data_IF_012710138252
#
_entry.id   IF_012710138252
#
_cell.length_a   1.000
_cell.length_b   1.000
_cell.length_c   1.000
_cell.angle_alpha   90.00
_cell.angle_beta   90.00
_cell.angle_gamma   90.00
#
_symmetry.space_group_name_H-M   'P 1'
#
loop_
_entity.id
_entity.type
_entity.pdbx_description
1 polymer ?
#
# COMPACT_ATOMS: atom_id res chain seq x y z
N UNK A 1 19.22 -13.21 1.83
CA UNK A 1 19.17 -11.90 1.12
C UNK A 1 17.28 -12.21 1.63
N UNK A 2 17.08 -10.51 1.48
CA UNK A 2 15.94 -10.05 2.00
C UNK A 2 14.48 -10.51 0.78
N UNK A 3 13.88 -11.02 0.79
CA UNK A 3 12.78 -11.38 -0.38
C UNK A 3 12.04 -10.43 -0.27
N UNK A 4 11.14 -9.33 -1.46
CA UNK A 4 10.72 -8.75 -1.39
C UNK A 4 9.47 -9.44 -2.12
N UNK A 5 8.34 -9.56 -1.36
CA UNK A 5 7.18 -9.94 -1.15
C UNK A 5 6.31 -9.34 -1.10
N UNK A 6 4.64 -9.13 -2.00
CA UNK A 6 4.03 -8.27 -1.77
C UNK A 6 2.60 -8.53 -0.60
N UNK A 7 2.92 -7.84 0.62
CA UNK A 7 2.41 -8.07 1.75
C UNK A 7 0.94 -7.20 2.35
N UNK A 8 -0.44 -7.76 1.68
CA UNK A 8 -1.72 -7.16 1.48
C UNK A 8 -2.36 -6.92 2.81
N UNK A 9 -2.11 -7.93 4.24
CA UNK A 9 -2.50 -7.38 5.41
C UNK A 9 -1.51 -6.19 5.48
N UNK A 10 -0.40 -5.92 5.74
CA UNK A 10 -0.12 -4.43 6.04
C UNK A 10 -0.31 -3.14 5.10
N UNK A 11 -0.85 -4.12 3.94
CA UNK A 11 -1.54 -2.68 2.83
C UNK A 11 -2.63 -1.87 3.99
N UNK A 12 -3.59 -3.39 4.10
CA UNK A 12 -5.02 -2.73 5.11
C UNK A 12 -4.84 -2.10 6.04
N UNK A 13 -3.84 -2.54 6.91
CA UNK A 13 -3.88 -2.16 8.25
C UNK A 13 -3.47 -0.46 8.41
N UNK A 14 -2.13 -0.24 7.40
CA UNK A 14 -2.35 1.56 6.85
C UNK A 14 -3.15 1.82 6.58
N UNK A 15 -4.12 1.67 5.13
CA UNK A 15 -5.00 1.94 4.97
C UNK A 15 -5.90 2.45 5.77
N UNK A 16 -6.22 1.43 6.86
CA UNK A 16 -7.28 2.04 8.07
C UNK A 16 -7.12 3.14 8.92
N UNK A 17 -5.31 3.41 9.16
CA UNK A 17 -4.50 4.12 9.71
C UNK A 17 -4.96 5.52 8.58
N UNK A 18 -4.90 5.40 7.50
CA UNK A 18 -4.54 6.50 6.68
C UNK A 18 -5.87 7.26 6.04
N UNK A 19 -7.20 6.18 6.24
CA UNK A 19 -8.65 6.41 6.49
C UNK A 19 -9.10 6.99 7.29
N UNK A 20 -8.67 6.85 8.75
CA UNK A 20 -9.27 7.47 10.15
C UNK A 20 -8.45 9.42 10.32
N UNK A 21 -7.40 9.27 9.37
CA UNK A 21 -6.56 10.72 9.10
C UNK A 21 -7.49 11.11 8.41
N UNK A 22 -7.74 11.18 6.38
CA UNK A 22 -8.53 11.39 6.18
C UNK A 22 -9.80 11.65 6.02
N UNK A 23 -10.57 11.11 7.18
CA UNK A 23 -11.93 11.23 7.49
C UNK A 23 -11.92 11.97 8.47
N UNK A 24 -11.20 12.58 9.48
CA UNK A 24 -11.08 12.88 10.75
C UNK A 24 -10.68 14.57 10.11
N UNK A 25 -9.28 14.60 9.04
CA UNK A 25 -9.09 15.73 9.05
C UNK A 25 -10.38 16.63 7.53
N UNK A 26 -10.59 15.55 7.23
CA UNK A 26 -11.69 16.27 6.05
C UNK A 26 -13.47 16.49 6.75
N UNK A 27 -13.69 16.23 8.20
CA UNK A 27 -14.98 16.22 8.63
C UNK A 27 -16.06 15.04 7.96
N UNK A 28 -15.76 14.05 6.95
CA UNK A 28 -16.65 13.02 6.63
C UNK A 28 -17.11 12.63 7.24
N UNK A 29 -18.76 12.28 7.39
CA UNK A 29 -19.59 11.16 7.60
C UNK A 29 -18.93 9.82 7.24
N UNK A 30 -19.82 8.84 8.25
CA UNK A 30 -19.54 7.67 8.57
C UNK A 30 -19.90 7.12 6.50
N UNK A 31 -20.19 7.35 6.36
CA UNK A 31 -20.89 6.62 4.53
C UNK A 31 -19.40 6.67 4.08
N UNK A 32 -18.72 7.37 4.48
CA UNK A 32 -17.26 7.77 4.01
C UNK A 32 -16.14 6.37 3.74
N UNK A 33 -16.17 5.99 5.21
CA UNK A 33 -15.14 4.76 5.66
C UNK A 33 -14.70 3.56 4.91
N UNK A 34 -15.80 3.20 4.16
CA UNK A 34 -15.37 2.28 3.01
C UNK A 34 -14.95 2.56 1.76
N UNK A 35 -15.47 3.69 0.90
CA UNK A 35 -14.94 4.49 0.15
C UNK A 35 -13.53 4.76 -0.10
N UNK A 36 -13.10 5.36 1.15
CA UNK A 36 -11.93 5.95 1.48
C UNK A 36 -10.47 5.04 1.66
N UNK A 37 -11.30 3.66 2.69
CA UNK A 37 -11.00 2.44 2.71
C UNK A 37 -9.99 1.74 1.65
N UNK A 38 -10.93 1.29 0.69
CA UNK A 38 -11.03 1.05 -0.52
C UNK A 38 -9.69 1.34 -1.41
N UNK A 39 -10.18 3.10 -1.48
CA UNK A 39 -9.11 3.82 -2.33
C UNK A 39 -7.81 4.18 -1.41
N UNK A 40 -7.90 3.67 -0.27
CA UNK A 40 -6.49 3.87 0.11
C UNK A 40 -5.62 2.67 0.45
N UNK A 41 -5.96 1.46 0.14
CA UNK A 41 -5.86 -0.08 0.08
C UNK A 41 -5.40 -0.35 -1.65
N UNK A 42 -6.40 0.67 -2.54
CA UNK A 42 -5.58 0.26 -3.89
C UNK A 42 -4.70 0.64 -4.36
N UNK A 43 -4.61 2.29 -3.65
CA UNK A 43 -2.73 2.71 -3.72
C UNK A 43 -2.18 2.28 -3.06
N UNK A 44 -1.79 1.79 -2.14
CA UNK A 44 -1.27 1.27 -1.33
C UNK A 44 -0.54 -0.25 -1.83
N UNK A 45 -1.66 -0.74 -2.32
CA UNK A 45 -1.12 -2.20 -2.90
C UNK A 45 -0.56 -1.99 -4.16
N UNK A 46 -0.81 -1.00 -5.12
CA UNK A 46 -0.45 -0.39 -6.19
C UNK A 46 1.26 -0.01 -6.19
N UNK A 47 1.46 0.79 -4.92
CA UNK A 47 2.57 1.24 -4.81
C UNK A 47 3.55 0.16 -4.20
N UNK A 48 2.94 -0.96 -3.36
CA UNK A 48 3.68 -2.29 -2.80
C UNK A 48 4.12 -2.91 -4.40
N UNK A 49 3.67 -3.37 -4.88
CA UNK A 49 3.73 -4.14 -6.41
C UNK A 49 4.45 -3.95 -7.04
N UNK A 50 4.53 -2.23 -7.30
CA UNK A 50 5.62 -1.27 -8.00
C UNK A 50 7.14 -1.20 -7.32
N UNK A 51 6.73 -1.19 -6.13
CA UNK A 51 8.22 -1.28 -5.04
C UNK A 51 9.01 -2.80 -5.30
N UNK A 52 7.88 -3.63 -5.43
CA UNK A 52 8.30 -5.72 -5.33
C UNK A 52 9.20 -5.55 -6.46
N UNK A 53 8.17 -5.22 -7.63
CA UNK A 53 8.81 -5.40 -9.14
C UNK A 53 10.47 -4.35 -9.30
N UNK A 54 10.20 -3.15 -9.10
CA UNK A 54 11.48 -2.60 -9.10
C UNK A 54 12.33 -3.23 -8.11
N UNK A 55 12.42 -3.46 -7.14
CA UNK A 55 13.59 -4.40 -6.58
C UNK A 55 13.70 -5.52 -6.61
N UNK A 56 13.19 -6.69 -7.36
CA UNK A 56 13.25 -7.49 -8.27
C UNK A 56 14.26 -7.35 -9.08
N UNK A 57 14.27 -6.07 -9.81
CA UNK A 57 14.73 -5.75 -11.10
C UNK A 57 16.10 -5.28 -10.53
N UNK A 58 16.34 -4.44 -9.61
CA UNK A 58 17.80 -4.13 -9.28
C UNK A 58 18.41 -5.61 -8.90
N UNK A 59 17.79 -5.94 -8.08
CA UNK A 59 18.59 -7.54 -7.53
C UNK A 59 18.81 -8.38 -8.75
N UNK A 60 18.33 -8.52 -10.07
CA UNK A 60 18.80 -9.04 -11.21
C UNK A 60 19.87 -8.44 -11.83
N UNK A 61 19.76 -7.00 -11.97
CA UNK A 61 20.58 -6.44 -12.22
C UNK A 61 22.16 -6.45 -11.59
N UNK A 62 22.05 -6.21 -10.25
CA UNK A 62 23.35 -6.61 -9.40
C UNK A 62 24.02 -7.71 -9.14
N UNK A 63 23.12 -8.84 -9.45
CA UNK A 63 23.69 -10.12 -9.51
C UNK A 63 24.53 -10.38 -10.76
N UNK A 64 24.38 -10.11 -11.93
CA UNK A 64 24.70 -10.18 -13.11
C UNK A 64 24.35 -11.09 -13.94
N UNK A 65 22.75 -11.46 -13.38
CA UNK A 65 21.64 -11.81 -14.85
C UNK A 65 21.19 -11.24 -15.69
#
# INVERSE_FOLDING_TARGET
MKRFDVEPGRMVAFSLIFSAIVIWQFHLGWAWWLPVLAGNAAVFYAGNVVYVAANRRIQRLTRGE
#
